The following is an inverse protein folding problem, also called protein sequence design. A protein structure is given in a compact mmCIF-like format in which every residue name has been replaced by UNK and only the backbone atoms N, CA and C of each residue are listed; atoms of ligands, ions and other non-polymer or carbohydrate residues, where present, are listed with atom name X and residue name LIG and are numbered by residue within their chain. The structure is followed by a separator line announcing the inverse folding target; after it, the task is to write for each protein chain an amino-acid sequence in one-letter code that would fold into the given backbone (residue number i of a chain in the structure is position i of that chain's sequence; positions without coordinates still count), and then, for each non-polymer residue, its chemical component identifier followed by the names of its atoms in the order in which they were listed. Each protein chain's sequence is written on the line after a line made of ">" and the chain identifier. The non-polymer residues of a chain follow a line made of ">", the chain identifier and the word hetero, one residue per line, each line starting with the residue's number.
data_IF_289288516449
#
_entry.id   IF_289288516449
#
_cell.length_a   1.000
_cell.length_b   1.000
_cell.length_c   1.000
_cell.angle_alpha   90.00
_cell.angle_beta   90.00
_cell.angle_gamma   90.00
#
_symmetry.space_group_name_H-M   'P 1'
#
loop_
_entity.id
_entity.type
_entity.pdbx_description
1 polymer ?
#
# COMPACT_ATOMS: atom_id res chain seq x y z
N UNK A 1 7.70 2.86 27.93
CA UNK A 1 6.42 2.74 26.80
C UNK A 1 6.79 3.76 25.50
N UNK A 2 7.42 3.71 24.46
CA UNK A 2 8.15 4.90 23.90
C UNK A 2 7.30 4.77 22.57
N UNK A 3 6.42 5.62 22.52
CA UNK A 3 5.56 5.72 21.26
C UNK A 3 5.52 7.44 20.88
N UNK A 4 6.60 7.89 21.24
CA UNK A 4 6.98 9.01 20.71
C UNK A 4 8.11 8.62 19.33
N UNK A 5 8.09 8.12 18.00
CA UNK A 5 9.24 7.71 17.36
C UNK A 5 9.22 9.29 16.52
N UNK A 6 9.47 9.80 17.47
CA UNK A 6 10.60 11.43 17.18
C UNK A 6 12.00 10.92 16.30
N UNK A 7 11.99 10.30 15.45
CA UNK A 7 13.24 9.84 14.47
C UNK A 7 13.17 11.28 13.32
N UNK A 8 13.96 12.02 13.20
CA UNK A 8 13.91 13.09 12.02
C UNK A 8 13.66 12.62 10.93
N UNK A 9 12.76 13.21 10.17
CA UNK A 9 12.51 13.18 8.54
C UNK A 9 13.59 12.48 7.94
N UNK A 10 15.00 12.90 8.00
CA UNK A 10 16.42 12.44 7.59
C UNK A 10 16.53 10.84 7.48
N UNK A 11 16.24 10.46 9.10
CA UNK A 11 16.44 9.12 9.61
C UNK A 11 16.40 7.67 8.87
N UNK A 12 14.86 8.31 8.32
CA UNK A 12 13.61 7.30 7.93
C UNK A 12 14.30 6.52 6.44
N UNK A 13 15.59 6.54 6.22
CA UNK A 13 15.81 6.79 4.30
C UNK A 13 14.62 6.24 3.36
N UNK A 14 15.38 7.04 2.23
CA UNK A 14 14.07 6.43 1.03
C UNK A 14 13.05 7.09 1.40
N UNK A 15 12.48 7.58 -0.19
CA UNK A 15 11.00 7.67 0.08
C UNK A 15 10.27 6.52 0.10
N UNK A 16 9.54 6.50 1.32
CA UNK A 16 8.76 4.85 1.84
C UNK A 16 7.79 4.40 0.20
N UNK A 17 9.01 3.40 -0.23
CA UNK A 17 7.50 3.14 -1.44
C UNK A 17 6.55 2.60 -1.30
N UNK A 18 5.39 3.61 -2.15
CA UNK A 18 4.03 3.37 -2.45
C UNK A 18 3.66 2.08 -2.58
N UNK A 19 3.29 1.27 -1.38
CA UNK A 19 2.59 0.10 -1.79
C UNK A 19 0.94 -0.29 -1.59
N UNK A 20 0.17 -0.75 -1.91
CA UNK A 20 -0.93 -0.98 -1.73
C UNK A 20 -1.08 -2.59 -1.07
N UNK A 21 -2.27 -2.26 -0.30
CA UNK A 21 -2.19 -3.75 0.87
C UNK A 21 -4.19 -4.20 0.52
N UNK A 22 -4.18 -5.27 -0.28
CA UNK A 22 -5.90 -5.82 -0.38
C UNK A 22 -5.49 -7.18 0.92
N UNK A 23 -6.28 -6.73 1.90
CA UNK A 23 -7.21 -8.10 2.91
C UNK A 23 -7.80 -8.58 2.23
N UNK A 24 -8.03 -10.00 2.09
CA UNK A 24 -8.88 -11.15 2.02
C UNK A 24 -9.27 -11.77 3.22
N UNK A 25 -10.84 -11.99 3.54
CA UNK A 25 -11.26 -12.65 4.63
C UNK A 25 -11.07 -14.06 4.10
N UNK A 26 -10.00 -15.17 4.87
CA UNK A 26 -10.09 -16.31 4.06
C UNK A 26 -10.03 -17.31 5.35
N UNK A 27 -11.10 -17.76 6.24
CA UNK A 27 -11.21 -19.21 7.13
C UNK A 27 -11.62 -18.30 8.24
N UNK A 28 -12.09 -17.32 8.44
CA UNK A 28 -12.45 -16.10 9.57
C UNK A 28 -10.97 -15.30 9.60
N UNK A 29 -9.74 -15.20 9.05
CA UNK A 29 -8.66 -14.31 9.21
C UNK A 29 -8.33 -13.62 7.85
N UNK A 30 -8.24 -12.27 8.11
CA UNK A 30 -7.48 -11.54 7.03
C UNK A 30 -6.06 -11.53 6.82
N UNK A 31 -6.23 -12.33 5.26
CA UNK A 31 -4.71 -12.53 5.10
C UNK A 31 -4.36 -11.26 3.75
N UNK A 32 -2.96 -10.56 4.58
CA UNK A 32 -2.73 -9.14 3.56
C UNK A 32 -1.96 -9.52 2.37
N UNK A 33 -2.23 -9.41 1.00
CA UNK A 33 -1.46 -9.23 -0.50
C UNK A 33 -1.15 -7.68 -0.41
N UNK A 34 0.27 -7.83 -0.90
CA UNK A 34 0.96 -6.97 -1.14
C UNK A 34 0.99 -6.00 -2.61
N UNK A 35 0.74 -5.08 -3.04
CA UNK A 35 1.61 -4.91 -4.19
C UNK A 35 2.56 -3.30 -4.21
N UNK A 36 2.84 -3.35 -5.13
CA UNK A 36 3.81 -2.12 -5.44
C UNK A 36 3.98 -1.77 -6.88
N UNK A 37 4.54 -0.86 -7.47
CA UNK A 37 4.87 -0.15 -8.39
C UNK A 37 3.76 -0.02 -9.60
N UNK A 38 4.00 -0.93 -10.38
CA UNK A 38 3.09 -1.19 -11.49
C UNK A 38 2.46 -2.34 -11.45
N UNK A 39 2.43 -3.36 -10.26
CA UNK A 39 1.53 -4.42 -9.86
C UNK A 39 0.03 -3.70 -10.54
N UNK A 40 -0.55 -4.70 -10.77
CA UNK A 40 -1.80 -4.89 -11.09
C UNK A 40 -2.98 -5.31 -9.91
N UNK A 41 -3.77 -4.91 -9.29
CA UNK A 41 -4.43 -5.26 -8.05
C UNK A 41 -4.75 -6.28 -8.77
N UNK A 42 -5.28 -7.27 -7.80
CA UNK A 42 -6.24 -8.67 -7.73
C UNK A 42 -6.74 -8.42 -6.67
N UNK A 43 -8.28 -8.76 -7.02
CA UNK A 43 -9.25 -8.56 -5.69
C UNK A 43 -10.03 -9.83 -6.15
N UNK A 44 -10.37 -10.64 -4.68
CA UNK A 44 -11.51 -11.83 -5.16
C UNK A 44 -13.17 -11.41 -5.35
N UNK A 45 -12.98 -9.99 -5.10
CA UNK A 45 -14.55 -9.45 -5.01
C UNK A 45 -14.88 -8.77 -6.19
N UNK A 46 -13.81 -8.50 -6.66
CA UNK A 46 -13.91 -7.81 -7.81
C UNK A 46 -13.03 -8.46 -9.10
N UNK A 47 -13.53 -8.89 -9.44
CA UNK A 47 -11.97 -9.84 -10.86
C UNK A 47 -11.85 -9.06 -11.70
N UNK A 48 -12.93 -8.07 -12.23
CA UNK A 48 -12.52 -6.92 -13.32
C UNK A 48 -11.93 -5.85 -13.11
N UNK A 49 -11.64 -5.87 -11.38
CA UNK A 49 -10.55 -4.74 -11.47
C UNK A 49 -9.34 -4.59 -12.45
N UNK A 50 -9.02 -3.18 -13.17
CA UNK A 50 -7.80 -3.22 -13.75
C UNK A 50 -7.33 -2.12 -13.33
N UNK A 51 -6.91 -2.10 -12.40
CA UNK A 51 -6.07 -0.86 -11.92
C UNK A 51 -4.74 -1.22 -11.13
N UNK A 52 -3.27 -0.82 -11.79
CA UNK A 52 -2.41 -0.89 -11.14
C UNK A 52 -2.00 0.10 -10.09
N UNK A 53 -1.43 -0.56 -9.19
CA UNK A 53 -0.69 0.56 -8.00
C UNK A 53 -0.24 1.93 -8.27
N UNK A 54 0.60 2.10 -9.82
CA UNK A 54 1.01 3.60 -10.28
C UNK A 54 -0.26 4.04 -10.32
N UNK A 55 -1.20 3.72 -10.90
CA UNK A 55 -2.94 4.74 -11.36
C UNK A 55 -3.10 5.34 -9.52
N UNK A 56 -3.44 4.50 -8.68
CA UNK A 56 -3.65 4.25 -7.27
C UNK A 56 -2.88 5.79 -7.15
N UNK A 57 -1.39 5.26 -7.03
CA UNK A 57 -0.40 6.50 -6.54
C UNK A 57 -0.98 7.89 -6.97
N UNK A 58 -0.93 7.82 -8.79
CA UNK A 58 -1.28 9.17 -9.12
C UNK A 58 -1.80 9.54 -9.06
N UNK A 59 -3.80 9.10 -8.71
CA UNK A 59 -4.61 9.42 -8.38
C UNK A 59 -4.35 10.11 -6.69
N UNK A 60 -3.62 9.56 -5.94
CA UNK A 60 -2.78 9.85 -4.24
C UNK A 60 -2.69 11.32 -4.05
N UNK A 61 -2.98 11.89 -2.99
CA UNK A 61 -2.06 13.13 -2.71
C UNK A 61 -0.64 12.64 -2.21
N UNK A 62 -0.19 11.27 -2.68
CA UNK A 62 1.09 10.71 -1.77
C UNK A 62 1.89 11.28 -2.60
N UNK A 63 1.92 11.41 -3.84
CA UNK A 63 2.69 11.80 -5.07
C UNK A 63 3.36 13.42 -4.31
N UNK A 64 2.77 14.25 -3.57
CA UNK A 64 3.47 15.51 -2.90
C UNK A 64 3.60 15.61 -1.66
N UNK A 65 4.48 14.25 -1.52
CA UNK A 65 5.28 14.30 0.28
C UNK A 65 6.40 14.25 -0.31
#
# INVERSE_FOLDING_TARGET
>A
MDYLAIASRAYLGNPKLPTVFVYQLIDGQYQAQKFTGNDRIISATFPELQITVKQIVAASQIQKL
#
